data_IF_427310802571
#
_entry.id   IF_427310802571
#
_cell.length_a   1.000
_cell.length_b   1.000
_cell.length_c   1.000
_cell.angle_alpha   90.00
_cell.angle_beta   90.00
_cell.angle_gamma   90.00
#
_symmetry.space_group_name_H-M   'P 1'
#
loop_
_entity.id
_entity.type
_entity.pdbx_description
1 polymer ?
#
# COMPACT_ATOMS: atom_id res chain seq x y z
N UNK A 1 9.89 3.32 -0.10
CA UNK A 1 8.35 3.85 1.59
C UNK A 1 7.29 3.82 0.70
N UNK A 2 6.08 3.29 1.10
CA UNK A 2 5.01 3.93 0.42
C UNK A 2 4.71 5.02 0.90
N UNK A 3 3.71 5.91 0.39
CA UNK A 3 3.13 7.26 1.08
C UNK A 3 2.10 6.48 2.25
N UNK A 4 1.95 7.40 3.62
CA UNK A 4 1.54 7.09 4.38
C UNK A 4 -0.44 7.48 3.35
N UNK A 5 -0.67 6.44 4.24
CA UNK A 5 -2.86 6.60 3.56
C UNK A 5 -3.53 7.61 3.82
N UNK A 6 -2.64 8.26 5.83
CA UNK A 6 -3.35 9.41 6.09
C UNK A 6 -2.40 10.86 6.15
N UNK A 7 -1.35 10.66 5.49
CA UNK A 7 -0.25 11.55 5.13
C UNK A 7 -0.01 12.26 6.73
N UNK A 8 0.85 12.98 6.53
CA UNK A 8 1.37 13.94 8.19
C UNK A 8 0.39 14.94 8.99
N UNK A 9 0.56 14.48 10.25
CA UNK A 9 -0.05 15.65 11.18
C UNK A 9 0.07 16.72 11.33
N UNK A 10 -1.40 17.37 10.54
CA UNK A 10 -1.16 18.88 10.69
C UNK A 10 -0.84 20.00 11.91
N UNK A 11 -1.67 19.19 12.83
CA UNK A 11 -1.37 19.17 14.59
C UNK A 11 -0.37 18.54 15.16
N UNK A 12 0.51 19.11 16.12
CA UNK A 12 1.10 18.12 16.97
C UNK A 12 1.97 17.37 16.59
N UNK A 13 2.64 18.14 15.68
CA UNK A 13 3.74 17.74 14.69
C UNK A 13 4.39 16.47 15.26
N UNK A 14 4.57 16.85 16.99
CA UNK A 14 5.97 16.36 17.90
C UNK A 14 5.49 14.52 17.74
N UNK A 15 4.34 14.23 17.40
CA UNK A 15 3.79 12.69 17.36
C UNK A 15 4.24 12.31 16.04
N UNK A 16 4.50 12.85 15.27
CA UNK A 16 4.91 11.88 14.09
C UNK A 16 6.19 11.22 14.15
N UNK A 17 6.75 11.97 15.34
CA UNK A 17 8.54 11.20 15.64
C UNK A 17 8.47 10.19 16.60
N UNK A 18 7.03 9.69 16.61
CA UNK A 18 6.76 8.55 17.63
C UNK A 18 5.86 8.03 17.55
N UNK A 19 5.33 6.78 18.71
CA UNK A 19 4.15 6.20 18.48
C UNK A 19 3.60 6.57 19.71
N UNK A 20 2.25 7.30 19.50
CA UNK A 20 1.70 8.29 20.08
C UNK A 20 -0.32 7.47 20.44
N UNK A 21 -0.06 6.36 19.08
CA UNK A 21 -1.37 5.44 19.28
C UNK A 21 -2.59 6.70 19.12
N UNK A 22 -2.41 7.88 18.03
CA UNK A 22 -3.86 8.51 17.92
C UNK A 22 -3.80 9.35 18.97
N UNK A 23 -3.14 9.51 20.06
CA UNK A 23 -3.31 10.98 21.40
C UNK A 23 -2.72 12.05 20.48
N UNK A 24 -3.36 13.21 21.49
CA UNK A 24 -2.86 14.55 20.65
C UNK A 24 -3.18 15.15 21.87
N UNK A 25 -2.56 16.61 22.37
CA UNK A 25 -2.59 17.50 23.02
C UNK A 25 -4.29 18.18 23.04
N UNK A 26 -4.78 18.04 23.96
CA UNK A 26 -6.18 18.78 24.39
C UNK A 26 -6.02 20.10 25.30
N UNK A 27 -6.96 20.71 24.34
CA UNK A 27 -7.46 21.94 24.88
C UNK A 27 -8.62 22.04 25.89
N UNK A 28 -8.47 23.15 26.57
CA UNK A 28 -9.58 23.40 27.36
C UNK A 28 -9.24 24.78 28.79
N UNK A 29 -10.09 24.73 29.59
CA UNK A 29 -10.33 25.88 30.06
C UNK A 29 -9.88 25.05 31.69
N UNK A 30 -9.69 25.92 32.87
CA UNK A 30 -9.65 25.32 34.03
C UNK A 30 -10.71 26.28 34.59
N UNK A 31 -11.80 25.96 35.54
CA UNK A 31 -13.00 26.62 35.65
C UNK A 31 -12.77 26.68 37.29
N UNK A 32 -12.96 28.31 37.57
CA UNK A 32 -12.93 28.30 39.52
C UNK A 32 -14.12 28.44 39.76
N UNK A 33 -13.95 27.35 41.07
CA UNK A 33 -15.14 27.59 42.01
C UNK A 33 -14.87 28.71 42.68
N UNK A 34 -16.03 29.85 42.59
CA UNK A 34 -16.17 30.79 43.27
C UNK A 34 -17.10 31.73 42.68
N UNK A 35 -17.44 32.61 43.50
CA UNK A 35 -18.59 33.94 43.42
C UNK A 35 -18.17 34.68 41.98
N UNK A 36 -17.35 34.54 41.34
CA UNK A 36 -16.78 35.17 39.66
C UNK A 36 -16.45 33.65 39.04
N UNK A 37 -16.77 32.92 38.36
CA UNK A 37 -16.47 32.10 37.29
C UNK A 37 -15.87 32.73 36.16
N UNK A 38 -14.35 32.64 36.99
CA UNK A 38 -13.24 32.53 35.67
C UNK A 38 -13.15 31.22 35.08
N UNK A 39 -13.08 31.41 33.99
CA UNK A 39 -12.40 30.65 32.52
C UNK A 39 -10.71 30.84 32.07
N UNK A 40 -10.16 29.86 32.31
CA UNK A 40 -8.70 30.28 32.54
C UNK A 40 -8.20 28.95 31.24
N UNK A 41 -7.61 29.56 30.28
CA UNK A 41 -7.17 28.44 29.32
C UNK A 41 -5.86 27.88 29.77
N UNK A 42 -6.38 26.28 29.53
CA UNK A 42 -5.39 25.11 29.79
C UNK A 42 -5.02 24.12 28.55
N UNK A 43 -4.05 23.17 28.58
CA UNK A 43 -3.78 21.81 28.05
C UNK A 43 -3.49 20.83 28.66
N UNK A 44 -3.51 19.67 27.75
CA UNK A 44 -3.62 18.12 28.53
C UNK A 44 -2.93 17.90 27.30
N UNK A 45 -1.55 17.33 28.08
CA UNK A 45 -0.35 16.73 27.17
C UNK A 45 -0.46 14.99 27.30
N UNK A 46 -0.35 13.99 26.46
CA UNK A 46 -0.26 12.80 26.49
C UNK A 46 1.42 12.29 27.26
N UNK A 47 0.71 11.18 28.27
CA UNK A 47 2.11 10.63 28.91
C UNK A 47 3.13 10.15 28.08
N UNK A 48 4.12 11.04 27.66
CA UNK A 48 5.27 9.83 26.62
C UNK A 48 6.40 9.92 27.47
N UNK A 49 6.90 9.01 26.88
CA UNK A 49 8.05 8.89 27.59
C UNK A 49 9.13 8.45 25.86
N UNK A 50 10.76 7.98 26.35
CA UNK A 50 11.61 7.27 25.23
C UNK A 50 11.81 6.33 26.22
N UNK A 51 11.30 4.99 25.19
CA UNK A 51 11.01 3.78 25.61
C UNK A 51 12.33 2.48 24.24
N UNK A 52 13.05 1.49 24.98
CA UNK A 52 13.54 1.26 24.55
C UNK A 52 12.68 -0.40 24.16
N UNK A 53 12.52 -0.58 22.79
CA UNK A 53 11.81 -1.76 22.55
C UNK A 53 12.42 -2.68 21.43
N UNK A 54 12.28 -4.01 21.94
CA UNK A 54 12.93 -4.91 21.20
C UNK A 54 11.96 -4.81 19.88
N UNK A 55 12.63 -5.34 18.41
CA UNK A 55 12.13 -5.88 17.29
C UNK A 55 13.12 -7.23 17.04
N UNK A 56 11.98 -8.78 17.24
CA UNK A 56 12.37 -9.67 16.63
C UNK A 56 12.50 -9.59 14.65
N UNK A 57 11.86 -9.20 14.64
CA UNK A 57 11.73 -9.15 12.80
C UNK A 57 13.24 -8.49 12.04
N UNK A 58 14.07 -7.24 13.33
CA UNK A 58 15.00 -6.49 12.85
C UNK A 58 16.31 -6.60 13.72
N UNK A 59 16.02 -8.03 14.68
CA UNK A 59 16.93 -8.10 15.43
C UNK A 59 18.01 -7.40 16.25
N UNK A 60 17.43 -5.73 16.46
CA UNK A 60 17.41 -4.76 16.98
C UNK A 60 16.72 -4.09 18.15
N UNK A 61 17.18 -3.46 18.94
CA UNK A 61 16.38 -2.63 20.35
C UNK A 61 16.46 -1.30 19.70
N UNK A 62 14.57 -0.61 19.60
CA UNK A 62 15.05 0.70 19.30
C UNK A 62 14.13 1.53 20.32
N UNK A 63 15.43 2.76 20.08
CA UNK A 63 15.07 3.78 21.40
C UNK A 63 13.86 4.76 20.59
N UNK A 64 12.70 4.60 20.61
CA UNK A 64 11.74 5.33 20.29
C UNK A 64 10.64 6.59 21.53
N UNK A 65 9.98 7.53 21.15
CA UNK A 65 9.12 8.10 21.71
C UNK A 65 7.59 7.47 21.72
N UNK A 66 7.34 7.04 22.99
CA UNK A 66 6.02 5.76 23.03
C UNK A 66 5.12 6.54 23.75
N UNK A 67 4.17 6.78 23.82
CA UNK A 67 2.91 6.89 24.82
C UNK A 67 2.75 6.27 25.69
N UNK A 68 2.05 6.33 27.12
CA UNK A 68 2.19 4.68 27.95
C UNK A 68 0.94 4.20 27.45
N UNK A 69 -0.34 4.77 26.97
CA UNK A 69 -1.41 3.64 26.44
C UNK A 69 -0.64 3.12 25.17
N UNK A 70 0.14 3.32 24.52
CA UNK A 70 0.65 2.94 22.88
C UNK A 70 2.01 1.73 23.73
N UNK A 71 2.55 1.60 24.69
CA UNK A 71 2.92 1.19 25.44
C UNK A 71 2.78 -0.06 26.22
N UNK A 72 1.39 -0.15 26.50
CA UNK A 72 0.09 -0.92 27.72
C UNK A 72 -0.22 -2.04 25.67
N UNK A 73 -0.46 -1.52 25.01
CA UNK A 73 -1.05 -1.59 23.48
C UNK A 73 -0.09 -2.95 22.95
N UNK A 74 1.28 -2.51 23.12
CA UNK A 74 2.59 -3.01 22.39
C UNK A 74 2.59 -4.66 23.42
N UNK A 75 2.59 -4.13 24.79
CA UNK A 75 2.55 -5.28 25.56
C UNK A 75 1.58 -6.67 25.14
N UNK A 76 0.06 -5.98 25.46
CA UNK A 76 -0.99 -6.54 24.88
C UNK A 76 -1.10 -7.20 23.83
N UNK A 77 -0.25 -6.91 22.07
CA UNK A 77 -0.09 -7.27 21.24
C UNK A 77 0.97 -7.99 21.24
N UNK A 78 1.95 -8.25 22.10
CA UNK A 78 3.14 -9.84 22.48
C UNK A 78 4.23 -9.31 20.96
N UNK A 79 4.53 -7.78 21.65
CA UNK A 79 5.95 -7.02 21.25
C UNK A 79 5.59 -6.13 19.94
N UNK A 80 6.35 -5.23 19.60
CA UNK A 80 6.67 -3.88 18.54
C UNK A 80 6.19 -4.56 17.35
N UNK A 81 6.77 -5.55 16.92
CA UNK A 81 6.52 -5.99 15.52
C UNK A 81 4.84 -6.29 15.11
N UNK A 82 4.52 -7.19 15.81
CA UNK A 82 3.00 -7.72 16.20
C UNK A 82 2.17 -6.07 15.95
N UNK A 83 2.18 -5.32 16.94
CA UNK A 83 1.89 -3.79 17.22
C UNK A 83 1.61 -3.62 15.80
N UNK A 84 2.89 -3.04 15.14
CA UNK A 84 3.05 -2.47 13.61
C UNK A 84 2.00 -3.32 12.69
N UNK A 85 2.12 -4.81 13.06
CA UNK A 85 1.73 -5.11 11.73
C UNK A 85 -0.02 -4.96 11.62
N UNK A 86 -0.44 -4.92 12.78
CA UNK A 86 -1.90 -4.96 12.83
C UNK A 86 -2.71 -4.68 11.76
N UNK A 87 -3.75 -4.88 10.72
CA UNK A 87 -4.23 -4.27 9.96
C UNK A 87 -5.04 -3.81 10.07
N UNK A 88 -5.61 -3.68 10.83
CA UNK A 88 -7.11 -2.78 11.75
C UNK A 88 -6.56 -1.40 10.83
N UNK A 89 -7.83 -0.39 10.13
CA UNK A 89 -7.65 0.96 9.47
C UNK A 89 -7.73 1.45 10.56
N UNK A 90 -8.27 1.44 11.77
CA UNK A 90 -7.89 2.33 13.25
C UNK A 90 -6.56 2.17 13.85
N UNK A 91 -5.58 1.00 13.43
CA UNK A 91 -4.63 0.63 13.67
C UNK A 91 -3.52 1.75 13.05
N UNK A 92 -4.08 1.20 11.75
CA UNK A 92 -2.88 1.97 10.57
C UNK A 92 -2.47 3.76 10.41
N UNK A 93 -4.14 4.00 11.16
CA UNK A 93 -4.33 5.57 11.49
C UNK A 93 -3.40 6.15 13.04
N UNK A 94 -3.68 5.30 14.04
CA UNK A 94 -3.06 5.42 15.54
C UNK A 94 -1.07 5.40 15.00
N UNK A 95 -0.68 4.75 13.77
CA UNK A 95 0.88 4.82 13.69
C UNK A 95 1.76 6.26 13.65
N UNK A 96 0.88 6.92 12.83
CA UNK A 96 1.96 8.16 12.35
C UNK A 96 2.77 7.59 11.47
N UNK A 97 3.67 8.83 11.21
CA UNK A 97 5.00 8.54 9.80
C UNK A 97 5.65 7.82 10.51
N UNK A 98 5.87 7.55 11.45
CA UNK A 98 7.37 6.67 12.05
C UNK A 98 6.66 5.29 12.25
N UNK A 99 5.83 5.28 12.52
CA UNK A 99 4.65 3.65 12.91
C UNK A 99 4.84 3.08 11.78
N UNK A 100 4.42 3.98 10.24
CA UNK A 100 4.29 3.43 8.95
C UNK A 100 5.77 3.08 8.05
N UNK A 101 6.29 4.06 8.98
CA UNK A 101 8.11 3.84 8.52
C UNK A 101 8.40 2.57 9.12
N UNK A 102 8.27 2.21 10.32
CA UNK A 102 9.39 1.24 11.10
C UNK A 102 8.09 -0.06 10.41
N UNK A 103 6.84 -0.19 10.17
CA UNK A 103 5.92 -1.48 9.59
C UNK A 103 6.82 -1.43 8.24
N UNK A 104 6.90 -0.80 7.23
CA UNK A 104 7.54 -0.80 6.30
C UNK A 104 8.86 -1.58 6.13
N UNK A 105 9.74 -1.28 7.19
CA UNK A 105 11.13 -1.66 7.69
C UNK A 105 10.87 -3.17 8.01
N UNK A 106 9.92 -3.01 9.12
CA UNK A 106 9.80 -4.33 9.76
C UNK A 106 9.05 -5.62 8.33
N UNK A 107 8.35 -5.02 7.69
CA UNK A 107 7.98 -5.99 6.46
C UNK A 107 8.85 -6.22 5.27
N UNK A 108 10.24 -5.34 5.40
CA UNK A 108 11.05 -6.32 4.15
C UNK A 108 12.08 -6.74 4.52
N UNK A 109 11.72 -7.30 6.08
CA UNK A 109 12.98 -8.26 7.01
C UNK A 109 12.92 -9.18 6.37
N UNK A 110 13.91 -10.02 6.11
CA UNK A 110 14.07 -11.35 5.88
C UNK A 110 12.66 -12.44 6.66
N UNK A 111 13.36 -11.73 7.23
CA UNK A 111 12.38 -13.08 8.95
C UNK A 111 10.98 -12.79 8.54
N UNK A 112 10.54 -11.84 8.22
CA UNK A 112 8.99 -11.32 7.89
C UNK A 112 8.38 -12.12 6.79
N UNK A 113 9.28 -11.90 5.68
CA UNK A 113 9.02 -11.94 4.25
C UNK A 113 9.15 -13.19 4.09
N UNK A 114 10.05 -14.45 5.02
CA UNK A 114 10.04 -15.50 5.29
C UNK A 114 8.78 -15.72 5.46
N UNK A 115 8.36 -15.34 6.60
CA UNK A 115 7.14 -15.55 7.80
C UNK A 115 5.74 -15.85 6.60
N UNK A 116 5.53 -14.60 6.20
CA UNK A 116 4.73 -14.36 5.15
C UNK A 116 4.28 -15.31 3.67
N UNK A 117 5.50 -15.53 3.51
CA UNK A 117 5.45 -16.79 2.37
C UNK A 117 4.98 -17.95 2.86
N UNK A 118 5.12 -18.46 4.05
CA UNK A 118 4.80 -19.76 4.78
C UNK A 118 3.25 -19.12 4.94
N UNK A 119 2.93 -18.39 5.45
CA UNK A 119 1.32 -17.71 5.99
C UNK A 119 0.77 -17.91 4.13
N UNK A 120 1.31 -17.16 3.50
CA UNK A 120 0.75 -17.59 2.10
C UNK A 120 0.26 -18.86 1.44
N UNK A 121 1.45 -19.59 2.18
CA UNK A 121 1.39 -21.27 1.25
C UNK A 121 0.00 -21.89 2.07
N UNK A 122 0.30 -21.32 3.32
CA UNK A 122 -0.49 -21.96 4.04
C UNK A 122 -2.08 -21.83 3.80
N UNK A 123 -2.54 -20.57 3.51
CA UNK A 123 -3.13 -20.17 2.94
C UNK A 123 -3.97 -20.08 1.45
N UNK A 124 -2.93 -21.05 0.86
CA UNK A 124 -2.87 -21.63 -0.27
C UNK A 124 -2.86 -20.72 -1.57
N UNK A 125 -2.90 -19.34 -1.12
CA UNK A 125 -2.75 -18.11 -2.16
C UNK A 125 -1.43 -18.28 -3.15
N UNK A 126 -1.38 -17.96 -4.33
CA UNK A 126 -0.37 -18.13 -5.48
C UNK A 126 0.50 -17.26 -4.77
N UNK A 127 1.95 -17.92 -4.72
CA UNK A 127 3.17 -16.87 -4.41
C UNK A 127 3.18 -15.28 -4.85
N UNK A 128 3.87 -14.90 -4.03
CA UNK A 128 3.92 -13.08 -4.12
C UNK A 128 4.74 -12.90 -5.54
N UNK A 129 4.36 -13.00 -6.77
CA UNK A 129 4.53 -12.20 -8.28
C UNK A 129 4.96 -10.84 -8.11
N UNK A 130 5.55 -9.98 -7.01
CA UNK A 130 5.71 -8.56 -6.94
C UNK A 130 6.00 -8.29 -7.89
N UNK A 131 6.22 -6.55 -7.78
CA UNK A 131 6.87 -5.92 -8.92
C UNK A 131 8.12 -6.14 -9.16
N UNK A 132 8.54 -6.78 -8.26
CA UNK A 132 10.15 -6.85 -7.74
C UNK A 132 10.84 -7.99 -8.08
N UNK A 133 9.62 -9.27 -8.51
CA UNK A 133 9.81 -10.53 -8.86
C UNK A 133 11.13 -9.92 -10.15
N UNK A 134 12.35 -10.01 -10.63
CA UNK A 134 12.66 -9.61 -11.78
C UNK A 134 11.94 -10.38 -13.30
N UNK A 135 11.34 -9.42 -13.93
CA UNK A 135 10.73 -10.37 -15.39
C UNK A 135 11.05 -11.72 -15.53
N UNK A 136 12.20 -11.56 -15.48
CA UNK A 136 13.09 -13.21 -15.91
C UNK A 136 12.36 -14.40 -14.82
N UNK A 137 12.33 -14.13 -13.61
CA UNK A 137 11.97 -15.02 -12.78
C UNK A 137 10.13 -15.91 -13.17
N UNK A 138 9.31 -14.73 -13.40
CA UNK A 138 8.22 -14.88 -13.12
C UNK A 138 8.00 -15.32 -14.87
N UNK A 139 8.42 -14.92 -15.80
CA UNK A 139 8.75 -15.11 -17.26
C UNK A 139 9.58 -16.54 -17.59
N UNK A 140 10.09 -17.06 -16.21
CA UNK A 140 10.82 -18.90 -15.89
C UNK A 140 9.55 -19.91 -15.98
N UNK A 141 8.76 -19.67 -15.52
CA UNK A 141 7.52 -20.65 -15.00
C UNK A 141 6.65 -20.39 -16.61
N UNK A 142 6.07 -21.95 -16.99
CA UNK A 142 5.69 -22.25 -18.24
C UNK A 142 4.08 -21.89 -18.13
N UNK A 143 3.44 -22.80 -16.96
CA UNK A 143 2.11 -22.31 -16.31
C UNK A 143 1.85 -20.70 -16.16
N UNK A 144 2.85 -20.09 -15.55
CA UNK A 144 2.63 -18.44 -15.28
C UNK A 144 2.49 -17.84 -16.88
N UNK A 145 3.70 -18.11 -17.47
CA UNK A 145 3.56 -17.52 -18.76
C UNK A 145 2.07 -17.64 -19.51
N UNK A 146 1.84 -18.83 -19.74
CA UNK A 146 0.43 -18.97 -20.33
C UNK A 146 -0.31 -18.53 -19.44
N UNK A 147 -0.55 -18.21 -18.91
CA UNK A 147 -2.00 -17.55 -17.57
C UNK A 147 -1.90 -16.21 -17.92
N UNK A 148 -0.50 -15.30 -18.07
CA UNK A 148 -0.42 -14.18 -18.39
C UNK A 148 -0.83 -13.39 -19.54
N UNK A 149 0.02 -14.34 -20.67
CA UNK A 149 -0.51 -14.60 -22.02
C UNK A 149 -2.24 -14.53 -22.59
N UNK A 150 -2.77 -15.58 -21.87
CA UNK A 150 -4.23 -15.78 -21.76
C UNK A 150 -4.92 -14.56 -21.53
N UNK A 151 -4.35 -13.73 -20.38
CA UNK A 151 -5.08 -12.71 -20.20
C UNK A 151 -4.82 -11.72 -20.92
N UNK A 152 -3.64 -11.58 -21.19
CA UNK A 152 -3.35 -10.52 -22.22
C UNK A 152 -4.17 -10.72 -23.46
N UNK A 153 -4.05 -11.84 -24.43
CA UNK A 153 -5.49 -12.46 -25.42
C UNK A 153 -7.04 -11.37 -25.22
N UNK A 154 -7.16 -11.77 -24.13
CA UNK A 154 -8.91 -11.77 -23.75
C UNK A 154 -8.65 -10.24 -23.56
N UNK A 155 -7.30 -9.62 -22.98
CA UNK A 155 -7.71 -7.85 -22.80
C UNK A 155 -7.96 -7.53 -24.42
N UNK A 156 -6.74 -7.94 -25.25
CA UNK A 156 -7.09 -7.32 -26.20
C UNK A 156 -7.84 -7.78 -27.47
N UNK A 157 -8.70 -8.75 -26.83
CA UNK A 157 -10.16 -9.23 -27.74
C UNK A 157 -11.04 -8.35 -27.22
N UNK A 158 -11.38 -7.96 -25.97
CA UNK A 158 -11.91 -6.89 -25.33
C UNK A 158 -11.45 -5.72 -25.84
N UNK A 159 -10.34 -4.67 -26.27
CA UNK A 159 -9.72 -3.81 -27.18
C UNK A 159 -10.31 -3.92 -28.34
N UNK A 160 -10.08 -4.93 -29.21
CA UNK A 160 -10.77 -5.19 -30.65
C UNK A 160 -12.00 -4.59 -30.20
N UNK A 161 -13.12 -5.48 -29.67
CA UNK A 161 -14.26 -5.40 -29.95
C UNK A 161 -14.77 -4.07 -29.79
N UNK A 162 -14.10 -3.21 -28.61
CA UNK A 162 -14.63 -1.80 -27.98
C UNK A 162 -14.07 -1.12 -29.37
N UNK A 163 -13.06 -1.00 -29.77
CA UNK A 163 -12.80 -0.46 -31.14
C UNK A 163 -13.48 -1.02 -32.36
N UNK A 164 -13.73 -1.46 -32.39
CA UNK A 164 -14.62 -2.37 -33.85
C UNK A 164 -16.64 -1.70 -33.52
N UNK A 165 -16.69 -1.78 -32.30
CA UNK A 165 -18.20 -0.99 -31.73
C UNK A 165 -18.07 0.41 -31.67
N UNK A 166 -17.12 1.47 -31.68
CA UNK A 166 -16.91 2.40 -31.91
C UNK A 166 -16.66 3.08 -33.32
N UNK A 167 -16.09 2.17 -33.84
CA UNK A 167 -15.86 2.05 -35.70
C UNK A 167 -17.22 2.38 -36.38
N UNK A 168 -18.08 0.93 -35.90
CA UNK A 168 -19.32 1.04 -36.26
C UNK A 168 -20.17 2.06 -35.88
N UNK A 169 -19.70 2.49 -34.78
CA UNK A 169 -20.46 3.91 -34.11
C UNK A 169 -20.76 5.16 -35.02
N UNK A 170 -19.59 5.45 -35.45
CA UNK A 170 -18.65 6.66 -35.76
C UNK A 170 -19.28 6.34 -37.30
N UNK A 171 -18.69 5.29 -38.00
CA UNK A 171 -19.45 5.36 -39.78
C UNK A 171 -20.65 5.41 -39.90
N UNK A 172 -21.89 4.95 -39.13
CA UNK A 172 -22.89 5.07 -38.91
C UNK A 172 -23.59 6.62 -38.79
N UNK A 173 -22.26 7.43 -38.43
CA UNK A 173 -22.96 8.82 -38.61
C UNK A 173 -22.18 9.71 -39.99
N UNK A 174 -21.24 9.09 -40.26
CA UNK A 174 -20.68 9.57 -41.47
C UNK A 174 -21.52 10.14 -42.74
N UNK A 175 -21.66 11.32 -43.12
CA UNK A 175 -21.66 11.84 -44.67
C UNK A 175 -20.83 11.33 -45.65
N UNK A 176 -21.12 11.22 -46.69
CA UNK A 176 -20.62 10.71 -47.76
C UNK A 176 -18.94 10.99 -48.24
N UNK A 177 -18.97 11.97 -47.68
CA UNK A 177 -17.50 13.00 -47.99
C UNK A 177 -16.37 12.74 -47.09
N UNK A 178 -16.99 12.34 -45.38
CA UNK A 178 -16.44 11.95 -44.58
C UNK A 178 -15.58 10.44 -44.91
N UNK A 179 -16.29 9.69 -45.59
CA UNK A 179 -15.54 8.47 -46.24
C UNK A 179 -14.26 8.24 -47.22
N UNK A 180 -13.98 9.52 -47.57
CA UNK A 180 -13.13 9.70 -48.39
C UNK A 180 -11.68 10.33 -47.90
N UNK A 181 -12.16 10.73 -47.04
CA UNK A 181 -10.48 11.69 -45.85
C UNK A 181 -10.52 10.70 -44.77
N UNK A 182 -11.23 9.74 -44.17
CA UNK A 182 -10.64 8.95 -43.52
C UNK A 182 -9.47 7.80 -43.67
N UNK A 183 -8.65 8.31 -43.01
CA UNK A 183 -7.31 6.78 -42.94
C UNK A 183 -7.80 6.30 -41.89
N UNK A 184 -7.73 4.91 -41.81
CA UNK A 184 -7.86 3.73 -41.13
C UNK A 184 -6.83 3.64 -40.20
N UNK A 185 -6.45 4.59 -38.76
CA UNK A 185 -5.69 4.08 -37.82
C UNK A 185 -5.82 2.77 -37.13
N UNK A 186 -5.21 1.79 -37.22
CA UNK A 186 -5.19 0.43 -36.41
C UNK A 186 -4.79 0.46 -35.14
N UNK A 187 -5.90 0.73 -34.13
CA UNK A 187 -5.46 1.09 -32.73
C UNK A 187 -4.43 -0.23 -32.36
N UNK A 188 -4.83 -1.50 -32.61
CA UNK A 188 -4.25 -2.61 -32.17
C UNK A 188 -3.17 -3.09 -33.05
N UNK A 189 -2.01 -2.94 -32.89
CA UNK A 189 -1.18 -3.63 -33.90
C UNK A 189 -1.76 -4.94 -34.75
N UNK A 190 -1.39 -5.21 -36.11
CA UNK A 190 -1.75 -6.66 -36.43
C UNK A 190 -0.11 -7.18 -36.05
N UNK A 191 0.04 -7.51 -34.49
CA UNK A 191 1.22 -8.27 -34.21
C UNK A 191 0.80 -9.95 -35.02
N UNK A 192 1.17 -10.18 -36.09
CA UNK A 192 1.02 -11.46 -36.70
C UNK A 192 1.56 -12.62 -35.87
N UNK A 193 0.59 -13.49 -35.47
CA UNK A 193 0.15 -14.92 -34.33
C UNK A 193 1.57 -15.66 -34.01
N UNK A 194 2.45 -15.30 -35.70
CA UNK A 194 3.95 -16.22 -36.13
C UNK A 194 4.96 -15.42 -35.05
N UNK A 195 4.89 -13.97 -35.04
CA UNK A 195 5.98 -13.17 -34.40
C UNK A 195 6.16 -14.32 -32.96
N UNK A 196 5.10 -14.00 -32.10
CA UNK A 196 5.16 -14.65 -30.63
C UNK A 196 6.39 -15.79 -30.49
N UNK A 197 7.20 -16.19 -31.04
CA UNK A 197 8.21 -17.18 -31.02
C UNK A 197 9.20 -16.82 -31.52
N UNK A 198 9.88 -16.09 -31.92
CA UNK A 198 11.27 -15.75 -32.13
C UNK A 198 12.02 -15.17 -31.07
N UNK A 199 11.37 -15.31 -29.89
CA UNK A 199 12.54 -15.19 -28.57
C UNK A 199 12.91 -16.78 -28.41
N UNK A 200 12.55 -17.72 -28.91
CA UNK A 200 13.05 -18.98 -28.46
C UNK A 200 14.97 -19.80 -29.07
N UNK A 201 15.30 -18.72 -29.32
CA UNK A 201 16.50 -19.56 -29.93
C UNK A 201 17.85 -18.87 -29.92
N UNK A 202 17.61 -18.36 -28.96
CA UNK A 202 19.25 -17.82 -28.16
C UNK A 202 19.41 -18.22 -26.67
N UNK A 203 19.96 -19.40 -27.00
CA UNK A 203 20.98 -19.95 -25.78
C UNK A 203 22.13 -19.09 -25.47
#
# INVERSE_FOLDING_TARGET
>A
MPPYPYGPRQWYKQADSGLYGGRTVQYGNKISKGKNEGKTRRRWKPHVKLADLKSEALGKTLTIRVTYACLRTIRKCGGLDQYLLGDKPARIKELGLLGWKLRWRVMNSNMMKAKFAKERQNLGLPPQMGPVTPFSTAWKDPKYREQVMAEQEQVWRELAEKDERFRKHVESRWEPKDKETYDKKVMVPDFDLKARYLFEDSA
#
